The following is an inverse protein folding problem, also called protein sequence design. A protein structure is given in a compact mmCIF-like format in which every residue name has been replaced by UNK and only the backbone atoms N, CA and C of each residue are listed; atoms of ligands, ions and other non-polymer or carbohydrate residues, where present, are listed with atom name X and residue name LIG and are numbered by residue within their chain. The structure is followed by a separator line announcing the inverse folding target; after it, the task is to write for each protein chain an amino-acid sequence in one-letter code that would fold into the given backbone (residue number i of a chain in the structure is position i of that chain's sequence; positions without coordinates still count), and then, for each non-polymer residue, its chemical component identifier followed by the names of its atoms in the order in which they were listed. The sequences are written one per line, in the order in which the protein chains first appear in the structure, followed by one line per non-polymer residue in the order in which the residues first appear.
data_IF_052900414021
#
_entry.id   IF_052900414021
#
_cell.length_a   1.000
_cell.length_b   1.000
_cell.length_c   1.000
_cell.angle_alpha   90.00
_cell.angle_beta   90.00
_cell.angle_gamma   90.00
#
_symmetry.space_group_name_H-M   'P 1'
#
loop_
_entity.id
_entity.type
_entity.pdbx_description
1 polymer ?
#
# COMPACT_ATOMS: atom_id res chain seq x y z
N UNK A 1 -19.60 -3.34 12.59
CA UNK A 1 -18.34 -3.12 11.84
C UNK A 1 -18.18 -2.07 11.30
N UNK A 2 -16.73 -1.69 12.27
CA UNK A 2 -16.65 -0.31 11.72
C UNK A 2 -16.09 0.19 10.31
N UNK A 3 -16.76 1.48 9.86
CA UNK A 3 -16.87 2.23 8.14
C UNK A 3 -15.70 2.76 8.88
N UNK A 4 -14.75 2.13 7.98
CA UNK A 4 -13.31 3.15 7.64
C UNK A 4 -13.62 4.00 7.08
N UNK A 5 -13.85 5.01 7.24
CA UNK A 5 -13.80 6.45 6.75
C UNK A 5 -12.32 7.06 6.14
N UNK A 6 -12.10 6.67 4.68
CA UNK A 6 -10.97 6.86 4.12
C UNK A 6 -10.29 8.38 4.62
N UNK A 7 -9.39 8.37 5.78
CA UNK A 7 -9.25 9.84 6.09
C UNK A 7 -8.37 10.23 5.04
N UNK A 8 -8.10 11.87 5.13
CA UNK A 8 -8.26 12.41 4.10
C UNK A 8 -6.27 12.67 4.24
N UNK A 9 -5.90 11.61 4.59
CA UNK A 9 -3.82 11.59 4.99
C UNK A 9 -3.00 11.87 3.73
N UNK A 10 -2.54 13.38 3.72
CA UNK A 10 -1.49 13.64 2.53
C UNK A 10 -0.29 13.03 3.45
N UNK A 11 1.25 13.82 3.03
CA UNK A 11 1.92 12.38 2.78
C UNK A 11 2.84 12.53 4.04
N UNK A 12 2.28 13.35 4.89
CA UNK A 12 2.42 13.36 6.62
C UNK A 12 2.26 11.71 6.90
N UNK A 13 1.45 10.98 6.52
CA UNK A 13 0.78 9.47 7.12
C UNK A 13 2.31 8.61 6.47
N UNK A 14 2.70 9.06 5.63
CA UNK A 14 4.21 7.98 5.02
C UNK A 14 5.02 8.38 6.02
N UNK A 15 5.44 9.29 6.71
CA UNK A 15 6.35 9.47 8.07
C UNK A 15 5.85 8.62 9.14
N UNK A 16 4.68 9.23 9.35
CA UNK A 16 3.83 9.13 11.13
C UNK A 16 3.43 7.25 10.69
N UNK A 17 2.98 6.36 10.12
CA UNK A 17 2.44 5.36 10.42
C UNK A 17 2.94 4.14 9.69
N UNK A 18 3.46 3.37 10.17
CA UNK A 18 3.78 1.78 9.96
C UNK A 18 3.01 0.91 10.07
N UNK A 19 1.31 1.33 10.07
CA UNK A 19 0.93 -0.09 9.96
C UNK A 19 -0.44 0.28 9.02
N UNK A 20 -0.70 -0.30 8.49
CA UNK A 20 -1.37 -0.13 6.87
C UNK A 20 -2.89 -1.38 6.72
N UNK A 21 -4.00 -0.43 7.10
CA UNK A 21 -4.65 -1.69 6.46
C UNK A 21 -5.44 -1.37 5.07
N UNK A 22 -5.33 -2.87 4.70
CA UNK A 22 -5.97 -3.29 3.33
C UNK A 22 -7.47 -2.57 3.09
N UNK A 23 -7.99 -1.79 2.17
CA UNK A 23 -8.95 -1.58 1.93
C UNK A 23 -9.72 -2.55 0.81
N UNK A 24 -9.18 -2.78 -0.48
CA UNK A 24 -9.72 -3.50 -1.55
C UNK A 24 -9.63 -4.91 -1.16
N UNK A 25 -10.24 -6.20 -1.48
CA UNK A 25 -10.45 -7.29 -1.70
C UNK A 25 -9.30 -8.10 -1.93
N UNK A 26 -8.08 -7.21 -2.57
CA UNK A 26 -6.80 -7.96 -3.25
C UNK A 26 -6.06 -6.70 -3.60
N UNK A 27 -4.53 -7.03 -2.84
CA UNK A 27 -3.96 -5.66 -3.23
C UNK A 27 -2.67 -6.44 -3.41
N UNK A 28 -1.81 -6.24 -4.62
CA UNK A 28 -0.66 -7.17 -4.96
C UNK A 28 1.05 -6.40 -4.20
N UNK A 29 1.55 -7.78 -4.12
CA UNK A 29 2.98 -7.60 -3.60
C UNK A 29 3.93 -7.78 -4.38
N UNK A 30 4.67 -6.18 -5.02
CA UNK A 30 5.44 -6.26 -5.99
C UNK A 30 6.99 -6.47 -5.74
N UNK A 31 8.08 -6.93 -6.13
CA UNK A 31 9.41 -6.80 -6.21
C UNK A 31 9.72 -5.41 -5.78
N UNK A 32 9.64 -4.54 -6.51
CA UNK A 32 9.78 -3.17 -6.39
C UNK A 32 8.56 -2.07 -6.28
N UNK A 33 8.68 -1.20 -6.69
CA UNK A 33 7.96 0.49 -6.63
C UNK A 33 8.40 0.84 -7.68
N UNK A 34 7.61 0.19 -8.90
CA UNK A 34 7.45 0.20 -10.32
C UNK A 34 6.55 0.35 -11.08
N UNK A 35 5.43 1.55 -10.82
CA UNK A 35 4.20 1.67 -11.72
C UNK A 35 4.18 1.35 -12.67
N UNK A 36 4.72 0.63 -13.79
CA UNK A 36 4.93 0.20 -14.63
C UNK A 36 4.42 -1.81 -14.60
N UNK A 37 4.73 -1.76 -13.67
CA UNK A 37 4.94 -3.70 -13.31
C UNK A 37 3.48 -4.02 -13.19
N UNK A 38 3.10 -5.43 -13.95
CA UNK A 38 1.69 -6.04 -13.90
C UNK A 38 1.33 -7.12 -12.64
N UNK A 39 0.30 -7.45 -12.71
CA UNK A 39 0.01 -8.75 -11.98
C UNK A 39 0.59 -9.75 -12.36
N UNK A 40 1.03 -10.16 -13.62
CA UNK A 40 2.57 -10.95 -13.87
C UNK A 40 3.79 -11.09 -12.87
N UNK A 41 4.11 -9.72 -12.45
CA UNK A 41 5.18 -9.48 -11.72
C UNK A 41 5.15 -9.39 -10.16
N UNK A 42 4.09 -10.33 -9.70
CA UNK A 42 3.47 -10.20 -8.17
C UNK A 42 4.16 -10.72 -8.02
N UNK A 43 5.31 -10.77 -6.37
CA UNK A 43 5.34 -11.81 -5.45
C UNK A 43 4.43 -12.25 -4.91
N UNK A 44 3.08 -12.20 -4.61
CA UNK A 44 1.61 -12.36 -4.01
C UNK A 44 0.44 -11.58 -3.81
N UNK A 45 -0.47 -11.66 -3.03
CA UNK A 45 -1.68 -10.71 -2.53
C UNK A 45 -1.76 -10.71 -1.34
N UNK A 46 -2.86 -9.77 -1.13
CA UNK A 46 -2.97 -9.05 0.49
C UNK A 46 -4.31 -9.23 0.10
N UNK A 47 -5.29 -9.65 1.53
CA UNK A 47 -6.75 -9.67 1.07
C UNK A 47 -7.85 -7.80 2.10
N UNK A 48 -8.36 -8.04 2.16
CA UNK A 48 -9.31 -6.76 2.61
C UNK A 48 -9.44 -7.19 4.45
N UNK A 49 -8.98 -5.92 4.95
CA UNK A 49 -9.01 -6.31 6.56
C UNK A 49 -7.23 -6.65 7.08
N UNK A 50 -6.34 -6.88 6.14
CA UNK A 50 -5.42 -7.17 6.74
C UNK A 50 -4.54 -5.94 6.85
N UNK A 51 -3.28 -5.91 8.30
CA UNK A 51 -2.74 -5.18 8.61
C UNK A 51 -1.67 -5.48 7.89
N UNK A 52 -0.96 -4.36 7.22
CA UNK A 52 0.39 -4.31 6.85
C UNK A 52 1.50 -3.55 7.47
N UNK A 53 2.43 -4.28 7.93
CA UNK A 53 3.57 -3.46 8.34
C UNK A 53 4.75 -2.80 7.33
N UNK A 54 5.26 -1.79 7.34
CA UNK A 54 5.93 -1.19 6.38
C UNK A 54 6.43 0.31 6.55
N UNK A 55 7.09 1.04 5.65
CA UNK A 55 7.45 2.27 5.27
C UNK A 55 6.84 2.86 3.96
N UNK A 56 5.88 4.15 4.52
CA UNK A 56 5.44 4.71 3.62
C UNK A 56 6.52 5.27 3.01
N UNK A 57 6.29 5.37 1.19
CA UNK A 57 7.86 6.20 0.80
C UNK A 57 6.30 6.73 -0.76
N UNK A 58 6.91 7.64 -1.03
CA UNK A 58 6.54 8.61 -2.60
C UNK A 58 7.69 7.85 -3.44
N UNK A 59 7.45 7.25 -4.43
CA UNK A 59 7.99 7.15 -5.31
C UNK A 59 7.56 7.70 -6.87
N UNK A 60 7.98 8.71 -7.55
CA UNK A 60 7.58 8.91 -8.97
C UNK A 60 6.46 9.58 -8.79
N UNK A 61 6.02 10.26 -7.82
CA UNK A 61 4.85 11.02 -7.33
C UNK A 61 3.81 9.86 -7.49
N UNK A 62 3.84 8.65 -6.96
CA UNK A 62 3.02 7.56 -6.87
C UNK A 62 3.62 6.68 -5.12
N UNK A 63 2.62 6.78 -4.45
CA UNK A 63 3.24 6.09 -2.84
C UNK A 63 3.07 4.90 -2.35
N UNK A 64 3.47 4.06 -2.07
CA UNK A 64 4.04 2.78 -1.78
C UNK A 64 4.09 2.35 -0.45
N UNK A 65 4.15 1.47 -0.31
CA UNK A 65 4.13 0.79 1.31
C UNK A 65 5.38 0.13 0.92
N UNK A 66 6.93 0.30 1.50
CA UNK A 66 8.14 -0.80 1.81
C UNK A 66 7.50 -1.87 2.89
N UNK A 67 7.71 -3.40 2.39
CA UNK A 67 7.60 -4.16 3.39
C UNK A 67 8.66 -5.43 3.62
N UNK A 68 9.04 -5.80 4.14
CA UNK A 68 9.71 -7.11 4.31
C UNK A 68 8.68 -8.19 3.98
N UNK A 69 9.48 -9.26 3.06
CA UNK A 69 8.73 -10.20 2.66
C UNK A 69 9.51 -11.49 2.89
N UNK A 70 10.15 -12.29 4.15
CA UNK A 70 10.87 -13.16 4.40
C UNK A 70 12.31 -12.68 4.39
N UNK A 71 12.75 -12.96 3.73
CA UNK A 71 14.64 -12.27 3.59
C UNK A 71 14.45 -11.07 2.00
N UNK A 72 13.64 -11.12 1.59
CA UNK A 72 13.15 -10.07 0.74
C UNK A 72 12.83 -8.67 0.96
N UNK A 73 12.66 -8.00 0.19
CA UNK A 73 11.44 -6.51 0.40
C UNK A 73 10.64 -7.20 -0.57
N UNK A 74 9.05 -6.24 -0.39
CA UNK A 74 7.86 -6.47 -1.08
C UNK A 74 7.30 -4.82 -1.11
N UNK A 75 6.99 -4.49 -2.15
CA UNK A 75 6.12 -3.55 -2.64
C UNK A 75 4.83 -3.26 -2.48
N UNK A 76 3.97 -2.44 -1.83
CA UNK A 76 2.82 -2.53 -1.85
C UNK A 76 1.86 -0.99 -2.63
N UNK A 77 1.37 -1.21 -3.33
CA UNK A 77 0.91 0.31 -3.65
C UNK A 77 -0.12 0.98 -3.14
N UNK A 78 -0.17 2.30 -2.25
CA UNK A 78 -0.89 3.05 -1.36
C UNK A 78 -2.00 3.64 -1.74
N UNK A 79 -1.80 4.41 -2.90
CA UNK A 79 -2.76 5.27 -3.67
C UNK A 79 -2.88 4.75 -5.31
N UNK A 80 -4.07 3.80 -5.48
CA UNK A 80 -4.47 4.11 -6.72
C UNK A 80 -3.96 4.96 -8.30
N UNK A 81 -3.13 5.88 -7.95
CA UNK A 81 -2.64 6.70 -9.08
C UNK A 81 -2.02 5.81 -10.22
N UNK A 82 -1.25 5.08 -9.66
CA UNK A 82 -0.05 3.89 -10.64
C UNK A 82 -0.90 3.44 -11.56
N UNK A 83 -2.24 3.19 -10.97
CA UNK A 83 -3.11 1.93 -12.01
C UNK A 83 -4.13 3.02 -12.69
N UNK A 84 -4.24 4.08 -12.78
CA UNK A 84 -5.54 4.68 -12.96
C UNK A 84 -6.80 5.15 -12.30
N UNK A 85 -6.39 4.67 -11.21
CA UNK A 85 -7.88 4.92 -10.67
C UNK A 85 -7.32 5.72 -9.48
N UNK A 86 -8.19 6.29 -8.65
CA UNK A 86 -8.95 7.57 -7.96
C UNK A 86 -9.06 7.33 -6.70
N UNK A 87 -8.17 6.68 -5.72
CA UNK A 87 -8.78 5.98 -4.42
C UNK A 87 -7.69 4.97 -4.13
N UNK A 88 -7.24 5.43 -2.72
CA UNK A 88 -6.54 4.70 -1.95
C UNK A 88 -6.96 3.18 -1.52
N UNK A 89 -5.80 2.04 -1.45
CA UNK A 89 -6.22 0.87 -1.54
C UNK A 89 -5.37 -0.10 0.10
N UNK A 90 -4.65 1.36 0.85
CA UNK A 90 -4.66 0.91 2.26
C UNK A 90 -4.54 2.40 2.77
N UNK A 91 -5.08 2.24 4.19
CA UNK A 91 -5.30 3.63 5.17
C UNK A 91 -4.68 3.02 6.16
N UNK A 92 -3.79 4.35 6.28
CA UNK A 92 -3.08 3.87 7.44
C UNK A 92 -3.72 3.86 8.90
N UNK A 93 -3.07 3.10 10.23
CA UNK A 93 -3.15 2.94 11.03
C UNK A 93 -2.76 3.57 12.13
N UNK A 94 -3.50 4.94 12.67
CA UNK A 94 -2.40 5.76 13.78
C UNK A 94 -1.71 4.97 14.78
N UNK A 95 -0.47 5.10 15.33
CA UNK A 95 0.10 4.55 16.76
C UNK A 95 -0.15 5.42 17.47
#
# INVERSE_FOLDING_TARGET
MAKVQPTSWGDEALKKCKHWVVLEPLVYLMPKADPRQTAKDKLGQKGQGEILEGDGLCVEGVRWLRMRNGDGEAWVLIDGKAVGADRCFLEPVPG
#
